data_IF_179504303440
#
_entry.id   IF_179504303440
#
_cell.length_a   1.000
_cell.length_b   1.000
_cell.length_c   1.000
_cell.angle_alpha   90.00
_cell.angle_beta   90.00
_cell.angle_gamma   90.00
#
_symmetry.space_group_name_H-M   'P 1'
#
loop_
_entity.id
_entity.type
_entity.pdbx_description
1 polymer ?
#
# COMPACT_ATOMS: atom_id res chain seq x y z
N UNK A 1 -8.54 14.52 -21.99
CA UNK A 1 -7.56 14.07 -21.04
C UNK A 1 -7.73 13.60 -20.11
N UNK A 2 -7.84 13.21 -18.93
CA UNK A 2 -8.17 14.19 -17.46
C UNK A 2 -6.62 13.57 -16.99
N UNK A 3 -5.50 14.67 -16.39
CA UNK A 3 -4.20 14.50 -16.12
C UNK A 3 -4.13 13.43 -14.54
N UNK A 4 -3.76 12.40 -14.12
CA UNK A 4 -4.03 11.58 -13.37
C UNK A 4 -3.16 12.23 -12.57
N UNK A 5 -3.80 12.28 -11.25
CA UNK A 5 -3.32 12.95 -9.93
C UNK A 5 -1.84 12.69 -9.48
N UNK A 6 -0.57 13.22 -9.46
CA UNK A 6 1.08 12.66 -8.84
C UNK A 6 0.75 11.85 -8.17
N UNK A 7 -0.28 11.95 -6.82
CA UNK A 7 -0.35 11.11 -6.04
C UNK A 7 -0.71 9.38 -6.21
N UNK A 8 -1.51 9.43 -7.15
CA UNK A 8 -2.21 8.22 -8.10
C UNK A 8 -1.03 7.40 -8.57
N UNK A 9 -0.48 7.95 -9.20
CA UNK A 9 0.96 7.57 -10.29
C UNK A 9 1.87 7.01 -9.19
N UNK A 10 2.70 7.93 -8.23
CA UNK A 10 3.63 7.55 -6.89
C UNK A 10 3.04 6.14 -6.58
N UNK A 11 1.86 6.14 -6.06
CA UNK A 11 1.01 4.95 -5.28
C UNK A 11 1.14 3.57 -5.96
N UNK A 12 0.65 3.66 -7.87
CA UNK A 12 0.49 2.71 -8.23
C UNK A 12 1.86 2.50 -8.64
N UNK A 13 2.80 3.44 -9.14
CA UNK A 13 4.40 2.89 -9.29
C UNK A 13 5.01 2.56 -7.95
N UNK A 14 5.26 2.86 -6.88
CA UNK A 14 5.27 1.89 -5.74
C UNK A 14 4.73 0.92 -5.24
N UNK A 15 3.10 0.34 -5.71
CA UNK A 15 2.77 -0.41 -5.55
C UNK A 15 3.26 -1.58 -6.41
N UNK A 16 3.50 -2.00 -7.86
CA UNK A 16 3.84 -2.11 -8.64
C UNK A 16 5.46 -2.76 -8.57
N UNK A 17 5.93 -1.91 -8.02
CA UNK A 17 7.66 -2.29 -7.62
C UNK A 17 7.67 -3.25 -6.34
N UNK A 18 7.11 -2.61 -5.18
CA UNK A 18 7.12 -3.43 -4.67
C UNK A 18 6.48 -4.71 -4.52
N UNK A 19 4.97 -4.94 -5.49
CA UNK A 19 4.71 -6.27 -5.26
C UNK A 19 5.81 -7.02 -6.71
N UNK A 20 6.32 -6.64 -7.46
CA UNK A 20 7.54 -7.01 -8.19
C UNK A 20 8.46 -7.54 -7.32
N UNK A 21 9.10 -6.24 -6.68
CA UNK A 21 10.51 -6.94 -5.80
C UNK A 21 10.22 -7.59 -5.13
N UNK A 22 9.16 -7.70 -4.06
CA UNK A 22 8.66 -8.75 -3.43
C UNK A 22 8.68 -10.06 -3.72
N UNK A 23 7.71 -10.47 -4.84
CA UNK A 23 7.51 -11.61 -5.59
C UNK A 23 8.37 -12.02 -6.09
N UNK A 24 9.27 -11.00 -6.45
CA UNK A 24 10.59 -11.53 -7.48
C UNK A 24 11.43 -12.78 -6.26
N UNK A 25 11.29 -11.94 -4.89
CA UNK A 25 12.34 -13.32 -4.22
C UNK A 25 11.65 -14.83 -3.81
N UNK A 26 10.81 -15.05 -4.36
CA UNK A 26 9.98 -16.46 -4.17
C UNK A 26 9.32 -17.12 -5.35
N UNK A 27 9.22 -16.36 -6.92
CA UNK A 27 8.92 -16.55 -8.53
C UNK A 27 8.49 -15.60 -8.86
N UNK A 28 8.32 -15.54 -10.33
CA UNK A 28 8.05 -14.98 -11.20
C UNK A 28 6.56 -14.70 -11.37
N UNK A 29 5.13 -15.95 -10.79
CA UNK A 29 4.24 -15.76 -10.52
C UNK A 29 4.25 -15.48 -9.45
N UNK A 30 4.96 -15.23 -8.64
CA UNK A 30 4.44 -14.71 -7.32
C UNK A 30 4.69 -12.83 -7.38
N UNK A 31 5.31 -13.00 -8.10
CA UNK A 31 6.36 -11.72 -7.98
C UNK A 31 4.62 -10.62 -9.54
N UNK A 32 4.07 -11.12 -10.15
CA UNK A 32 3.05 -11.00 -11.38
C UNK A 32 2.19 -11.00 -10.15
N UNK A 33 1.33 -11.89 -9.81
CA UNK A 33 0.44 -11.71 -8.67
C UNK A 33 0.39 -10.69 -7.90
N UNK A 34 1.65 -10.61 -7.20
CA UNK A 34 1.95 -9.60 -5.93
C UNK A 34 1.87 -8.29 -6.87
N UNK A 35 1.87 -7.88 -7.63
CA UNK A 35 2.00 -6.94 -8.11
C UNK A 35 0.77 -5.95 -8.86
N UNK A 36 -0.02 -7.23 -9.36
CA UNK A 36 -1.72 -7.02 -9.74
C UNK A 36 -2.11 -6.51 -8.78
N UNK A 37 -2.24 -7.38 -7.20
CA UNK A 37 -3.04 -7.47 -5.94
C UNK A 37 -2.84 -5.92 -5.26
N UNK A 38 -1.05 -5.30 -5.59
CA UNK A 38 -1.20 -4.81 -5.10
C UNK A 38 -1.14 -3.09 -5.44
N UNK A 39 -0.84 -3.24 -6.94
CA UNK A 39 -1.79 -2.43 -7.78
C UNK A 39 -3.37 -2.09 -7.61
N UNK A 40 -4.21 -3.30 -7.55
CA UNK A 40 -5.86 -3.48 -7.32
C UNK A 40 -5.80 -2.76 -5.92
N UNK A 41 -5.13 -2.78 -5.09
CA UNK A 41 -5.60 -2.32 -3.86
C UNK A 41 -4.89 -0.84 -3.83
N UNK A 42 -4.27 -0.56 -4.51
CA UNK A 42 -3.42 0.70 -4.55
C UNK A 42 -4.54 1.87 -5.51
N UNK A 43 -5.57 1.18 -6.67
CA UNK A 43 -6.10 1.68 -7.23
C UNK A 43 -7.82 2.06 -6.85
N UNK A 44 -7.96 1.23 -5.84
CA UNK A 44 -9.41 1.06 -4.55
C UNK A 44 -9.18 2.17 -3.92
N UNK A 45 -8.05 1.61 -3.27
CA UNK A 45 -7.46 3.43 -2.24
C UNK A 45 -7.51 4.40 -2.55
N UNK A 46 -7.14 4.67 -3.99
CA UNK A 46 -6.90 6.06 -4.76
C UNK A 46 -8.62 6.44 -4.55
N UNK A 47 -9.07 5.55 -5.30
CA UNK A 47 -10.94 5.92 -5.92
C UNK A 47 -11.72 6.30 -4.39
N UNK A 48 -11.47 5.55 -3.03
CA UNK A 48 -11.91 5.89 -2.02
C UNK A 48 -11.02 7.70 -1.14
N UNK A 49 -9.72 7.71 -1.86
CA UNK A 49 -9.08 9.34 -1.38
C UNK A 49 -9.74 10.01 -2.21
N UNK A 50 -9.94 9.74 -3.78
CA UNK A 50 -10.82 10.68 -4.45
C UNK A 50 -12.36 11.11 -4.07
N UNK A 51 -13.08 10.27 -3.51
CA UNK A 51 -14.49 10.71 -2.71
C UNK A 51 -14.31 11.35 -1.85
N UNK A 52 -13.44 11.17 -0.35
CA UNK A 52 -13.19 11.87 0.80
C UNK A 52 -11.99 11.19 1.22
N UNK A 53 -10.75 12.21 1.89
CA UNK A 53 -10.76 13.32 2.01
C UNK A 53 -10.62 14.50 0.42
N UNK A 54 -10.37 13.42 -0.37
CA UNK A 54 -10.04 14.57 -1.41
C UNK A 54 -8.28 14.06 -2.25
N UNK A 55 -7.91 13.91 -3.72
CA UNK A 55 -6.33 14.14 -3.74
C UNK A 55 -5.70 15.03 -3.47
N UNK A 56 -5.81 16.26 -2.91
CA UNK A 56 -5.22 17.50 -2.94
C UNK A 56 -4.94 17.47 -0.89
N UNK A 57 -6.17 16.48 -0.37
CA UNK A 57 -5.57 16.75 1.09
C UNK A 57 -4.00 17.19 1.35
N UNK A 58 -3.87 17.27 2.87
CA UNK A 58 -2.95 16.69 3.18
C UNK A 58 -2.24 15.53 3.57
N UNK A 59 -1.44 15.51 3.52
CA UNK A 59 -0.65 13.79 3.50
C UNK A 59 -1.06 12.83 4.86
N UNK A 60 -0.75 13.32 5.99
CA UNK A 60 -1.37 13.39 7.24
C UNK A 60 -2.71 12.88 7.12
N UNK A 61 -4.10 13.39 6.29
CA UNK A 61 -5.47 12.59 5.66
C UNK A 61 -5.11 11.43 5.05
N UNK A 62 -4.28 11.61 3.79
CA UNK A 62 -4.33 10.49 2.77
C UNK A 62 -3.70 9.59 3.32
N UNK A 63 -2.25 9.62 4.02
CA UNK A 63 -2.17 8.49 4.08
C UNK A 63 -2.85 6.90 5.34
N UNK A 64 -3.37 7.37 6.03
CA UNK A 64 -4.51 6.62 6.82
C UNK A 64 -5.89 6.33 6.68
N UNK A 65 -5.69 7.11 5.11
CA UNK A 65 -7.44 6.70 4.52
C UNK A 65 -7.16 5.82 3.38
N UNK A 66 -5.40 5.95 2.64
CA UNK A 66 -5.00 5.32 1.70
C UNK A 66 -4.68 3.90 2.09
N UNK A 67 -4.78 3.54 3.37
CA UNK A 67 -4.09 2.10 4.44
C UNK A 67 -5.54 1.53 4.72
N UNK A 68 -6.25 2.25 5.31
CA UNK A 68 -7.84 1.91 5.57
C UNK A 68 -8.46 1.51 4.48
N UNK A 69 -8.64 1.85 3.34
CA UNK A 69 -9.17 1.82 2.31
C UNK A 69 -8.52 0.68 1.10
N UNK A 70 -7.16 0.39 1.71
CA UNK A 70 -6.56 -0.96 0.90
C UNK A 70 -7.12 -2.17 1.22
N UNK A 71 -8.12 -2.67 0.52
CA UNK A 71 -8.91 -4.52 1.23
C UNK A 71 -7.69 -5.22 1.43
N UNK A 72 -6.55 -5.11 0.82
CA UNK A 72 -5.26 -5.79 0.95
C UNK A 72 -5.02 -6.41 2.61
N UNK A 73 -4.53 -4.60 2.62
CA UNK A 73 -4.53 -3.92 3.71
C UNK A 73 -5.49 -4.63 5.34
N UNK A 74 -6.61 -4.51 5.11
CA UNK A 74 -7.55 -4.74 5.72
C UNK A 74 -7.40 -6.32 5.78
N UNK A 75 -7.44 -7.39 5.08
CA UNK A 75 -7.33 -8.84 5.08
C UNK A 75 -6.25 -9.07 5.85
N UNK A 76 -4.65 -8.47 5.41
CA UNK A 76 -3.47 -8.78 6.42
C UNK A 76 -3.65 -8.34 7.76
N UNK A 77 -4.33 -7.18 8.28
CA UNK A 77 -5.14 -6.65 9.22
C UNK A 77 -5.99 -7.74 9.97
N UNK A 78 -6.73 -8.51 9.34
CA UNK A 78 -7.86 -9.62 9.66
C UNK A 78 -6.86 -10.49 10.17
N UNK A 79 -5.68 -11.23 9.44
CA UNK A 79 -4.82 -12.28 9.99
C UNK A 79 -4.20 -11.89 11.35
N UNK A 80 -3.33 -11.12 10.98
CA UNK A 80 -2.93 -10.46 12.29
C UNK A 80 -3.56 -9.93 13.77
N UNK A 81 -4.79 -10.33 13.27
CA UNK A 81 -6.01 -9.94 14.22
C UNK A 81 -6.44 -11.60 14.80
N UNK A 82 -6.45 -12.35 14.02
CA UNK A 82 -7.00 -13.95 14.54
C UNK A 82 -5.91 -14.30 14.68
N UNK A 83 -4.63 -14.22 14.22
CA UNK A 83 -3.40 -14.91 15.06
C UNK A 83 -2.70 -13.68 16.06
N UNK A 84 -2.98 -13.18 16.40
CA UNK A 84 -2.44 -11.83 17.71
C UNK A 84 -1.94 -13.07 18.67
N UNK A 85 -2.37 -13.77 19.21
CA UNK A 85 -1.22 -14.73 19.56
C UNK A 85 -0.11 -15.03 19.06
N UNK A 86 0.18 -15.47 17.98
CA UNK A 86 1.14 -15.64 17.42
C UNK A 86 2.11 -14.78 17.71
N UNK A 87 1.49 -13.38 16.59
CA UNK A 87 2.01 -12.06 17.42
C UNK A 87 2.80 -11.04 18.78
N UNK A 88 1.84 -11.85 19.68
CA UNK A 88 2.60 -10.94 20.92
C UNK A 88 3.80 -12.43 21.70
N UNK A 89 3.66 -13.61 20.98
CA UNK A 89 5.31 -14.29 20.95
C UNK A 89 4.28 -15.52 22.08
N UNK A 90 3.28 -15.75 22.07
CA UNK A 90 2.54 -16.29 23.20
C UNK A 90 2.01 -17.52 22.35
N UNK A 91 2.35 -17.59 21.43
CA UNK A 91 2.16 -19.25 20.63
C UNK A 91 3.31 -18.88 19.61
N UNK A 92 4.18 -19.85 19.12
CA UNK A 92 5.13 -20.08 18.18
C UNK A 92 5.18 -21.61 17.08
N UNK A 93 5.59 -21.43 16.06
CA UNK A 93 5.13 -22.97 15.56
C UNK A 93 4.84 -22.40 14.13
N UNK A 94 4.60 -23.66 13.33
CA UNK A 94 3.95 -23.18 11.74
C UNK A 94 2.83 -22.96 11.50
N UNK A 95 2.23 -23.03 12.54
CA UNK A 95 0.62 -21.93 12.53
C UNK A 95 0.89 -20.41 12.59
N UNK A 96 2.03 -19.96 12.86
CA UNK A 96 2.13 -18.87 13.24
C UNK A 96 2.61 -18.08 11.63
N UNK A 97 3.27 -18.90 10.59
CA UNK A 97 3.36 -18.56 9.29
C UNK A 97 2.49 -17.35 9.26
N UNK A 98 0.79 -17.37 8.90
CA UNK A 98 0.11 -16.69 8.61
C UNK A 98 0.27 -15.49 9.36
N UNK A 99 0.24 -15.25 10.51
CA UNK A 99 0.64 -13.86 11.02
C UNK A 99 2.12 -13.45 10.53
N UNK A 100 3.19 -14.18 10.42
CA UNK A 100 4.33 -13.33 10.07
C UNK A 100 4.44 -13.13 8.55
N UNK A 101 3.58 -13.29 7.34
CA UNK A 101 3.47 -13.49 6.19
C UNK A 101 2.17 -11.97 6.16
N UNK A 102 1.36 -11.96 6.83
CA UNK A 102 0.52 -11.36 6.71
C UNK A 102 1.44 -9.75 7.47
N UNK A 103 2.01 -9.94 8.33
CA UNK A 103 2.78 -8.55 8.87
C UNK A 103 3.48 -8.49 7.49
N UNK A 104 4.44 -9.22 6.92
CA UNK A 104 5.25 -8.65 5.74
C UNK A 104 4.15 -8.25 4.85
N UNK A 105 2.82 -8.43 4.41
CA UNK A 105 1.95 -7.94 3.49
C UNK A 105 1.46 -7.06 4.21
N UNK A 106 1.37 -6.38 5.13
CA UNK A 106 1.19 -5.69 5.88
C UNK A 106 1.98 -4.32 5.79
N UNK A 107 2.98 -4.37 5.96
CA UNK A 107 4.46 -3.83 5.62
C UNK A 107 4.33 -3.30 4.56
N UNK A 108 4.48 -3.99 3.08
CA UNK A 108 4.28 -3.87 1.81
C UNK A 108 3.13 -3.24 1.37
N UNK A 109 2.10 -2.95 2.01
CA UNK A 109 0.86 -2.35 1.53
C UNK A 109 1.52 -1.08 2.47
N UNK A 110 1.84 -0.68 3.24
CA UNK A 110 1.98 1.06 3.80
C UNK A 110 3.12 1.38 2.80
N UNK A 111 3.90 0.60 2.04
CA UNK A 111 5.11 1.89 0.88
C UNK A 111 4.42 2.28 0.03
N UNK A 112 3.33 1.81 -0.49
CA UNK A 112 2.58 2.72 -2.03
C UNK A 112 1.93 3.80 -1.46
N UNK A 113 1.46 3.95 -0.12
CA UNK A 113 0.84 5.52 0.28
C UNK A 113 2.07 6.42 0.54
N UNK A 114 3.32 6.23 1.18
CA UNK A 114 4.41 7.00 0.74
C UNK A 114 4.95 7.60 -0.13
N UNK A 115 5.20 6.18 -0.84
CA UNK A 115 5.57 6.50 -2.31
C UNK A 115 4.68 7.46 -3.28
N UNK A 116 3.44 7.95 -3.29
CA UNK A 116 2.23 8.81 -3.58
C UNK A 116 2.90 9.98 -3.23
N UNK A 117 2.84 10.17 -1.78
CA UNK A 117 3.19 11.06 -0.97
C UNK A 117 4.55 11.92 -1.75
N UNK A 118 5.92 11.10 -1.97
CA UNK A 118 7.05 11.25 -1.74
C UNK A 118 7.04 12.12 -3.84
N UNK A 119 6.04 10.81 -4.45
CA UNK A 119 6.22 11.52 -5.82
C UNK A 119 5.63 13.03 -5.78
N UNK A 120 4.75 12.97 -5.02
CA UNK A 120 3.65 14.40 -4.95
C UNK A 120 4.64 15.94 -4.70
N UNK A 121 5.27 15.22 -3.64
CA UNK A 121 6.42 15.88 -3.40
C UNK A 121 7.73 16.74 -4.20
N UNK A 122 7.73 15.15 -4.93
CA UNK A 122 9.28 15.74 -5.65
C UNK A 122 8.37 16.58 -6.91
N UNK A 123 7.57 16.09 -7.40
CA UNK A 123 6.90 17.01 -8.68
C UNK A 123 6.63 18.45 -8.27
N UNK A 124 6.24 18.47 -6.51
CA UNK A 124 5.99 20.18 -6.33
C UNK A 124 7.38 20.81 -6.61
N UNK A 125 8.23 20.35 -5.92
CA UNK A 125 9.94 20.74 -6.02
C UNK A 125 10.06 20.87 -7.59
N UNK A 126 9.64 20.24 -8.61
CA UNK A 126 10.28 20.37 -9.75
C UNK A 126 9.96 21.23 -10.82
N UNK A 127 8.19 21.49 -10.50
CA UNK A 127 7.32 22.41 -10.84
C UNK A 127 6.92 23.16 -9.72
N UNK A 128 7.69 24.45 -8.85
CA UNK A 128 7.02 25.33 -7.73
C UNK A 128 5.74 26.02 -8.66
N UNK A 129 4.27 25.30 -8.40
CA UNK A 129 3.62 26.40 -8.66
C UNK A 129 3.64 27.65 -8.05
N UNK A 130 4.04 28.27 -8.08
CA UNK A 130 4.48 29.58 -7.42
C UNK A 130 2.71 30.01 -6.72
N UNK A 131 2.54 29.96 -5.26
CA UNK A 131 1.66 30.95 -4.51
C UNK A 131 0.59 31.47 -6.05
#
# INVERSE_FOLDING_TARGET
MKRIHPFVWGHLAAALIVGAGVGATLDVQAAIMGAIMLAAGAVISSTFCWWKPGLDAPAWQLIPVAILANPLMLVALGFIAVDADCVLGNKRGWDCLGAAIAIIVAGACLVPPFGGWLWRWWKQRRHPRGV
#
